data_IF_671272285518
#
_entry.id   IF_671272285518
#
_cell.length_a   1.000
_cell.length_b   1.000
_cell.length_c   1.000
_cell.angle_alpha   90.00
_cell.angle_beta   90.00
_cell.angle_gamma   90.00
#
_symmetry.space_group_name_H-M   'P 1'
#
loop_
_entity.id
_entity.type
_entity.pdbx_description
1 polymer ?
#
# COMPACT_ATOMS: atom_id res chain seq x y z
N UNK A 1 -29.85 -5.18 30.53
CA UNK A 1 -28.06 -4.80 31.00
C UNK A 1 -27.44 -4.33 30.06
N UNK A 2 -27.29 -2.63 30.36
CA UNK A 2 -26.21 -2.00 28.93
C UNK A 2 -24.70 -2.44 29.83
N UNK A 3 -23.55 -2.62 29.35
CA UNK A 3 -22.47 -2.18 29.64
C UNK A 3 -21.82 -1.29 29.21
N UNK A 4 -21.50 -0.32 30.63
CA UNK A 4 -20.69 0.48 29.85
C UNK A 4 -19.24 0.42 29.31
N UNK A 5 -19.33 0.73 28.39
CA UNK A 5 -18.09 0.89 27.49
C UNK A 5 -17.35 1.98 26.95
N UNK A 6 -16.25 2.28 27.46
CA UNK A 6 -15.35 3.30 27.53
C UNK A 6 -14.28 2.77 26.14
N UNK A 7 -14.70 3.98 25.32
CA UNK A 7 -13.74 3.88 23.75
C UNK A 7 -12.13 4.52 23.96
N UNK A 8 -11.66 3.33 24.42
CA UNK A 8 -10.06 3.99 24.27
C UNK A 8 -9.79 4.56 23.19
N UNK A 9 -9.03 6.13 22.77
CA UNK A 9 -8.45 6.28 21.23
C UNK A 9 -7.48 5.64 20.81
N UNK A 10 -8.38 4.98 20.03
CA UNK A 10 -7.17 4.63 18.94
C UNK A 10 -6.67 5.52 18.08
N UNK A 11 -5.34 5.40 17.72
CA UNK A 11 -4.42 6.43 16.82
C UNK A 11 -4.64 6.15 15.15
N UNK A 12 -5.94 7.00 14.70
CA UNK A 12 -6.49 6.81 13.13
C UNK A 12 -4.84 6.50 11.97
N UNK A 13 -5.19 5.27 11.51
CA UNK A 13 -4.30 4.71 10.71
C UNK A 13 -4.72 5.55 9.48
N UNK A 14 -3.78 6.47 8.79
CA UNK A 14 -3.90 6.95 7.66
C UNK A 14 -2.59 6.69 6.87
N UNK A 15 -2.37 6.62 5.03
CA UNK A 15 -1.38 6.61 4.44
C UNK A 15 -0.47 7.52 4.71
N UNK A 16 -1.12 8.70 5.25
CA UNK A 16 0.12 9.88 5.13
C UNK A 16 1.34 9.73 6.23
N UNK A 17 1.10 8.94 7.13
CA UNK A 17 1.99 8.66 8.26
C UNK A 17 2.42 7.49 7.79
N UNK A 18 2.19 6.44 7.16
CA UNK A 18 2.77 5.20 6.65
C UNK A 18 3.84 5.29 6.48
N UNK A 19 4.78 5.88 5.46
CA UNK A 19 5.64 6.43 4.85
C UNK A 19 6.30 5.70 3.81
N UNK A 20 5.19 5.41 3.01
CA UNK A 20 4.88 4.12 1.89
C UNK A 20 5.25 2.79 2.33
N UNK A 21 4.84 2.35 3.23
CA UNK A 21 5.25 0.70 3.51
C UNK A 21 4.63 0.08 2.74
N UNK A 22 3.63 0.09 2.17
CA UNK A 22 3.16 -1.00 1.12
C UNK A 22 3.85 -0.78 -0.33
N UNK A 23 4.17 0.74 -0.69
CA UNK A 23 4.85 0.49 -1.84
C UNK A 23 6.12 -0.14 -1.46
N UNK A 24 6.43 -0.76 -1.06
CA UNK A 24 7.88 -1.56 -0.82
C UNK A 24 7.53 -3.24 -1.13
N UNK A 25 6.65 -3.27 -1.45
CA UNK A 25 5.55 -4.81 -1.66
C UNK A 25 5.50 -4.86 -2.78
N UNK A 26 6.32 -6.00 -3.66
CA UNK A 26 5.89 -6.51 -5.07
C UNK A 26 4.83 -7.12 -5.09
N UNK A 27 4.03 -6.53 -6.00
CA UNK A 27 2.55 -6.36 -6.52
C UNK A 27 2.13 -7.04 -7.75
N UNK A 28 1.51 -7.99 -7.55
CA UNK A 28 0.99 -8.91 -9.04
C UNK A 28 0.05 -8.15 -9.78
N UNK A 29 -0.49 -7.81 -11.11
CA UNK A 29 -0.78 -7.37 -11.71
C UNK A 29 -2.09 -8.38 -12.20
N UNK A 30 -2.96 -8.90 -11.84
CA UNK A 30 -4.09 -9.85 -11.64
C UNK A 30 -5.03 -10.01 -12.71
N UNK A 31 -5.59 -8.70 -13.20
CA UNK A 31 -6.88 -8.16 -13.36
C UNK A 31 -6.36 -6.74 -14.37
N UNK A 32 -6.62 -6.68 -15.70
CA UNK A 32 -6.72 -5.11 -16.07
C UNK A 32 -7.39 -4.22 -15.51
N UNK A 33 -6.64 -3.37 -14.73
CA UNK A 33 -7.20 -2.38 -13.33
C UNK A 33 -7.28 -0.43 -13.67
N UNK A 34 -6.63 -0.40 -14.70
CA UNK A 34 -6.68 0.70 -15.28
C UNK A 34 -4.96 1.21 -14.67
N UNK A 35 -3.82 0.35 -14.44
CA UNK A 35 -2.97 1.22 -14.16
C UNK A 35 -2.07 1.65 -15.36
N UNK A 36 -1.42 2.54 -15.47
CA UNK A 36 -0.95 3.01 -16.88
C UNK A 36 0.37 2.50 -16.63
N UNK A 37 0.79 1.87 -18.17
CA UNK A 37 1.84 1.24 -18.85
C UNK A 37 3.51 1.42 -18.10
N UNK A 38 3.43 2.36 -18.02
CA UNK A 38 4.84 2.88 -17.44
C UNK A 38 5.20 2.65 -15.90
N UNK A 39 4.07 1.89 -15.09
CA UNK A 39 4.36 1.70 -14.14
C UNK A 39 3.90 0.09 -13.84
N UNK A 40 4.07 -0.31 -15.43
CA UNK A 40 3.74 -1.91 -15.33
C UNK A 40 5.47 -2.49 -15.65
N UNK A 41 5.80 -3.64 -14.97
CA UNK A 41 6.99 -4.48 -15.75
C UNK A 41 6.63 -6.02 -15.49
N UNK A 42 7.54 -6.69 -16.11
CA UNK A 42 7.09 -8.03 -16.26
C UNK A 42 8.39 -8.28 -15.32
N UNK A 43 7.94 -9.56 -14.86
CA UNK A 43 9.29 -10.30 -14.35
C UNK A 43 9.76 -11.58 -14.98
N UNK A 44 10.18 -12.55 -14.26
CA UNK A 44 11.55 -13.79 -14.95
C UNK A 44 10.12 -14.57 -15.49
N UNK A 45 8.86 -14.48 -15.14
CA UNK A 45 8.39 -15.92 -15.82
C UNK A 45 7.13 -15.42 -16.25
N UNK A 46 7.19 -14.22 -16.96
CA UNK A 46 5.99 -13.17 -18.01
C UNK A 46 5.08 -12.70 -17.66
N UNK A 47 4.99 -12.45 -15.96
CA UNK A 47 3.61 -12.51 -15.24
C UNK A 47 4.22 -10.82 -14.96
N UNK A 48 2.74 -9.44 -15.34
CA UNK A 48 2.93 -8.08 -14.90
C UNK A 48 2.86 -8.14 -13.36
N UNK A 49 3.58 -7.12 -13.03
CA UNK A 49 4.32 -6.79 -12.00
C UNK A 49 3.89 -4.83 -11.64
N UNK A 50 3.45 -4.61 -10.42
CA UNK A 50 4.05 -3.02 -10.05
C UNK A 50 5.22 -3.13 -10.78
N UNK A 51 5.91 -2.03 -11.34
CA UNK A 51 7.24 -1.53 -11.60
C UNK A 51 8.04 -1.03 -10.06
N UNK A 52 9.10 -1.91 -9.48
CA UNK A 52 10.07 -1.00 -8.52
C UNK A 52 10.88 -0.52 -9.14
N UNK A 53 11.46 0.54 -8.46
CA UNK A 53 12.91 1.07 -9.07
C UNK A 53 14.02 0.33 -8.36
N UNK A 54 15.12 0.95 -8.60
CA UNK A 54 16.47 0.56 -8.38
C UNK A 54 16.59 0.99 -6.43
N UNK A 55 15.61 1.83 -6.08
CA UNK A 55 15.14 2.75 -4.43
C UNK A 55 14.69 1.43 -3.85
N UNK A 56 13.87 0.32 -4.70
CA UNK A 56 13.23 -0.49 -3.97
C UNK A 56 11.82 -0.22 -3.47
N UNK A 57 10.91 1.07 -4.17
CA UNK A 57 9.64 1.62 -4.11
C UNK A 57 9.23 1.10 -5.69
N UNK A 58 8.10 1.15 -5.40
CA UNK A 58 7.25 1.53 -6.72
C UNK A 58 7.24 2.51 -7.44
N UNK A 59 7.47 2.16 -8.98
CA UNK A 59 7.31 3.52 -9.69
C UNK A 59 6.29 4.80 -9.29
N UNK A 60 5.11 4.80 -9.05
CA UNK A 60 3.84 5.29 -8.81
C UNK A 60 3.58 5.92 -7.55
N UNK A 61 5.05 5.97 -6.59
CA UNK A 61 4.97 6.33 -5.29
C UNK A 61 5.87 7.71 -5.53
N UNK A 62 4.99 9.45 -5.01
CA UNK A 62 5.51 9.68 -4.62
C UNK A 62 6.46 10.67 -3.84
N UNK A 63 7.97 10.95 -4.03
CA UNK A 63 9.01 10.36 -3.09
C UNK A 63 8.84 11.69 -1.88
N UNK A 64 8.14 12.83 -2.17
CA UNK A 64 7.43 13.42 -1.33
C UNK A 64 6.96 13.72 0.02
N UNK A 65 6.06 13.22 -0.85
CA UNK A 65 4.66 13.13 -0.18
C UNK A 65 4.45 11.74 0.74
N UNK A 66 4.94 10.70 -0.02
CA UNK A 66 5.11 9.73 0.60
C UNK A 66 3.73 8.64 -0.22
N UNK A 67 3.05 9.21 -0.94
CA UNK A 67 1.82 9.11 -1.56
C UNK A 67 1.68 8.37 -2.60
N UNK A 68 0.81 7.79 -2.62
CA UNK A 68 0.40 6.81 -4.44
C UNK A 68 -0.20 7.78 -5.13
N UNK A 69 0.50 8.24 -6.29
CA UNK A 69 0.44 9.34 -7.17
C UNK A 69 -1.02 8.48 -7.96
N UNK A 70 -1.17 6.87 -8.07
CA UNK A 70 -2.54 6.77 -8.53
C UNK A 70 -3.39 5.93 -8.03
N UNK A 71 -3.51 6.75 -6.72
CA UNK A 71 -4.29 6.11 -4.98
C UNK A 71 -6.00 5.29 -5.99
N UNK A 72 -6.59 6.48 -7.08
CA UNK A 72 -7.83 5.88 -7.81
C UNK A 72 -7.79 4.43 -9.08
N UNK A 73 -6.40 4.84 -9.53
CA UNK A 73 -6.28 3.68 -10.35
C UNK A 73 -5.56 2.66 -10.33
N UNK A 74 -5.35 2.36 -8.73
CA UNK A 74 -4.33 1.22 -8.03
C UNK A 74 -4.56 -0.39 -8.52
N UNK A 75 -3.60 -0.62 -8.81
CA UNK A 75 -4.09 -2.44 -8.95
C UNK A 75 -4.96 -2.75 -7.78
N UNK A 76 -5.48 -3.91 -8.45
CA UNK A 76 -6.64 -4.76 -7.39
C UNK A 76 -6.03 -5.19 -5.88
N UNK A 77 -4.97 -5.76 -6.11
CA UNK A 77 -4.51 -6.59 -5.18
C UNK A 77 -3.98 -5.00 -3.99
N UNK A 78 -3.38 -3.83 -4.53
CA UNK A 78 -3.65 -2.51 -3.40
C UNK A 78 -4.93 -1.92 -3.20
N UNK A 79 -5.33 -2.66 -3.80
CA UNK A 79 -7.20 -2.19 -3.07
C UNK A 79 -7.66 -2.71 -2.25
N UNK A 80 -7.42 -3.76 -2.38
CA UNK A 80 -7.98 -4.92 -1.55
C UNK A 80 -6.71 -4.57 -0.10
N UNK A 81 -5.34 -4.43 0.09
CA UNK A 81 -4.60 -3.89 0.70
C UNK A 81 -5.33 -2.68 1.43
N UNK A 82 -6.22 -2.69 2.41
CA UNK A 82 -7.18 -1.71 2.81
C UNK A 82 -6.27 -0.61 4.07
N UNK A 83 -6.62 0.38 4.20
CA UNK A 83 -6.08 0.87 5.17
C UNK A 83 -6.10 0.70 5.99
N UNK A 84 -5.67 0.32 7.37
CA UNK A 84 -5.52 0.09 8.74
C UNK A 84 -6.48 -0.78 8.82
N UNK A 85 -6.14 -2.18 7.89
CA UNK A 85 -6.41 -3.43 7.97
C UNK A 85 -5.62 -4.37 8.80
N UNK A 86 -5.53 -5.11 8.94
CA UNK A 86 -4.62 -6.10 9.73
C UNK A 86 -3.42 -6.50 8.84
N UNK A 87 -3.01 -6.32 8.13
CA UNK A 87 -2.34 -6.12 7.17
C UNK A 87 -1.31 -4.97 6.69
N UNK A 88 -2.00 -4.20 6.77
CA UNK A 88 -1.47 -2.57 6.68
C UNK A 88 -0.90 -2.50 8.12
N UNK A 89 -1.27 -2.86 8.91
CA UNK A 89 -0.97 -2.59 10.62
C UNK A 89 0.43 -3.54 10.57
N UNK A 90 0.51 -4.96 10.20
CA UNK A 90 1.78 -6.04 10.03
C UNK A 90 2.94 -5.15 9.46
N UNK A 91 2.19 -4.14 8.50
CA UNK A 91 3.79 -3.64 7.34
C UNK A 91 4.43 -2.38 7.84
N UNK A 92 3.31 -1.94 8.76
CA UNK A 92 3.44 -0.67 9.50
C UNK A 92 4.80 -1.03 10.28
N UNK A 93 4.25 -2.47 11.09
CA UNK A 93 4.92 -2.84 12.15
C UNK A 93 6.37 -3.06 11.90
N UNK A 94 6.76 -3.95 10.71
CA UNK A 94 7.72 -4.50 9.96
C UNK A 94 8.98 -3.28 9.34
N UNK A 95 7.75 -2.42 9.25
CA UNK A 95 8.99 -0.62 9.22
C UNK A 95 9.24 0.22 10.17
N UNK A 96 8.60 -0.55 11.26
CA UNK A 96 8.85 0.21 12.72
C UNK A 96 8.50 1.45 12.85
N UNK A 97 7.15 1.64 12.11
CA UNK A 97 5.91 2.64 11.91
C UNK A 97 5.36 2.39 13.41
N UNK A 98 5.39 2.98 14.13
CA UNK A 98 4.41 3.24 15.25
C UNK A 98 2.74 4.14 15.42
N UNK A 99 1.72 3.71 15.69
CA UNK A 99 0.67 4.43 15.38
C UNK A 99 0.23 5.39 16.71
#
# INVERSE_FOLDING_TARGET
>A
MTIPITQIPTKEVTCSTCQACCCRLEVMLITETGVPEEFIATDAWGGEVMNRLDDGWCAALDRETKMCTIYEVRPWICREFEMGSYECRIERTEHNIID
#
